data_IF_871727560952
#
_entry.id   IF_871727560952
#
_cell.length_a   1.000
_cell.length_b   1.000
_cell.length_c   1.000
_cell.angle_alpha   90.00
_cell.angle_beta   90.00
_cell.angle_gamma   90.00
#
_symmetry.space_group_name_H-M   'P 1'
#
loop_
_entity.id
_entity.type
_entity.pdbx_description
1 polymer ?
#
# COMPACT_ATOMS: atom_id res chain seq x y z
N UNK A 1 11.02 -4.41 -13.23
CA UNK A 1 10.23 -3.93 -12.97
C UNK A 1 11.21 -2.45 -12.73
N UNK A 2 10.08 -1.67 -13.01
CA UNK A 2 10.96 -0.01 -13.29
C UNK A 2 10.77 0.50 -11.59
N UNK A 3 11.78 0.87 -11.09
CA UNK A 3 12.22 1.28 -9.61
C UNK A 3 10.64 2.31 -9.07
N UNK A 4 10.15 3.23 -10.30
CA UNK A 4 9.04 3.72 -10.37
C UNK A 4 7.57 2.99 -9.80
N UNK A 5 7.39 2.11 -10.66
CA UNK A 5 6.06 1.12 -10.40
C UNK A 5 6.26 0.45 -9.19
N UNK A 6 7.31 -0.27 -8.45
CA UNK A 6 7.81 -0.77 -7.21
C UNK A 6 7.61 0.42 -6.15
N UNK A 7 7.51 1.48 -6.16
CA UNK A 7 8.02 2.73 -4.96
C UNK A 7 6.26 3.15 -4.97
N UNK A 8 5.42 3.54 -6.28
CA UNK A 8 4.28 3.56 -6.30
C UNK A 8 3.37 2.43 -5.44
N UNK A 9 3.34 1.06 -6.30
CA UNK A 9 2.46 0.49 -5.35
C UNK A 9 3.65 0.43 -3.99
N UNK A 10 4.17 0.49 -2.91
CA UNK A 10 4.54 0.68 -1.87
C UNK A 10 3.79 1.59 -0.71
N UNK A 11 4.23 3.12 -1.57
CA UNK A 11 3.48 4.17 -1.07
C UNK A 11 1.76 3.83 -0.88
N UNK A 12 1.54 3.39 -2.30
CA UNK A 12 -0.33 2.87 -2.00
C UNK A 12 0.00 1.75 -0.49
N UNK A 13 0.53 0.73 -0.75
CA UNK A 13 1.03 -0.07 0.67
C UNK A 13 0.93 0.67 2.28
N UNK A 14 1.58 1.35 1.83
CA UNK A 14 2.37 2.18 2.92
C UNK A 14 1.00 3.10 3.25
N UNK A 15 0.35 3.51 3.17
CA UNK A 15 -1.01 4.30 3.54
C UNK A 15 -2.41 3.20 4.03
N UNK A 16 -2.34 2.22 3.54
CA UNK A 16 -3.32 0.81 4.32
C UNK A 16 -2.44 0.57 5.47
N UNK A 17 -1.68 -0.09 5.40
CA UNK A 17 -1.02 -0.46 6.10
C UNK A 17 0.07 0.01 7.53
N UNK A 18 0.66 1.50 7.36
CA UNK A 18 1.54 1.93 7.67
C UNK A 18 1.28 2.04 9.39
N UNK A 19 0.27 2.20 9.92
CA UNK A 19 -0.51 1.76 11.37
C UNK A 19 0.12 0.67 12.12
N UNK A 20 0.31 -0.16 11.14
CA UNK A 20 0.47 -1.19 11.80
C UNK A 20 2.09 -1.73 12.04
N UNK A 21 3.16 -0.96 11.75
CA UNK A 21 4.13 -0.76 12.06
C UNK A 21 4.65 -0.37 13.27
N UNK A 22 5.63 -0.54 14.55
CA UNK A 22 6.26 -0.03 15.25
C UNK A 22 6.93 1.32 15.00
N UNK A 23 6.55 2.53 15.62
CA UNK A 23 6.79 4.04 15.61
C UNK A 23 7.41 4.26 15.26
N UNK A 24 9.12 3.84 15.47
CA UNK A 24 10.18 3.81 15.16
C UNK A 24 10.56 3.16 13.41
N UNK A 25 9.98 2.46 13.16
CA UNK A 25 9.58 1.13 11.88
C UNK A 25 9.22 2.19 10.94
N UNK A 26 7.78 2.83 11.08
CA UNK A 26 7.14 3.53 10.82
C UNK A 26 7.64 4.45 10.02
N UNK A 27 8.68 5.42 10.89
CA UNK A 27 9.38 6.78 10.86
C UNK A 27 10.21 6.54 9.58
N UNK A 28 11.00 5.69 9.26
CA UNK A 28 11.88 5.14 8.19
C UNK A 28 10.69 5.74 6.85
N UNK A 29 9.80 4.65 6.96
CA UNK A 29 8.98 4.33 5.59
C UNK A 29 8.35 5.66 5.17
N UNK A 30 8.01 6.05 6.01
CA UNK A 30 6.92 7.99 6.14
C UNK A 30 7.84 8.61 5.48
N UNK A 31 9.00 9.01 5.83
CA UNK A 31 9.85 10.19 4.88
C UNK A 31 10.55 9.17 3.70
N UNK A 32 10.45 8.57 3.46
CA UNK A 32 10.60 7.56 2.16
C UNK A 32 9.82 7.26 1.32
N UNK A 33 8.60 7.05 1.78
CA UNK A 33 7.80 6.77 0.75
C UNK A 33 6.73 8.01 0.95
N UNK A 34 6.43 8.46 1.89
CA UNK A 34 5.67 10.07 1.54
C UNK A 34 6.32 11.54 1.66
N UNK A 35 7.65 11.46 2.06
CA UNK A 35 8.36 12.45 2.18
C UNK A 35 9.30 12.79 0.90
N UNK A 36 9.24 11.84 0.33
CA UNK A 36 10.17 11.24 -0.80
C UNK A 36 11.94 11.97 -0.47
N UNK A 37 11.94 11.54 1.49
CA UNK A 37 13.43 11.35 1.28
C UNK A 37 13.95 10.45 1.15
N UNK A 38 15.89 11.36 0.59
CA UNK A 38 16.19 10.29 0.11
C UNK A 38 17.39 9.61 1.35
N UNK A 39 17.65 7.98 1.07
CA UNK A 39 18.18 7.16 2.03
C UNK A 39 19.45 8.42 2.73
N UNK A 40 20.32 9.25 2.18
CA UNK A 40 20.76 10.08 2.61
C UNK A 40 20.35 11.09 3.60
N UNK A 41 19.17 11.55 3.66
CA UNK A 41 18.88 12.62 4.13
C UNK A 41 18.13 11.94 5.45
N UNK A 42 17.47 10.46 4.71
CA UNK A 42 16.94 9.98 6.29
C UNK A 42 18.30 9.93 7.48
N UNK A 43 19.24 9.16 6.54
CA UNK A 43 20.36 8.42 7.87
C UNK A 43 20.84 9.58 8.22
N UNK A 44 20.94 10.92 7.92
CA UNK A 44 21.15 12.10 8.74
C UNK A 44 20.54 12.53 9.69
N UNK A 45 18.81 12.64 9.57
CA UNK A 45 17.90 13.13 10.12
C UNK A 45 17.91 11.88 11.43
N UNK A 46 18.27 10.44 11.66
CA UNK A 46 17.90 9.38 12.38
C UNK A 46 19.39 9.45 13.03
N UNK A 47 20.68 10.01 12.30
CA UNK A 47 21.45 9.59 13.40
C UNK A 47 22.27 8.10 13.12
N UNK A 48 22.09 7.70 11.81
CA UNK A 48 22.28 6.24 11.21
C UNK A 48 23.03 5.90 10.34
N UNK A 49 23.41 4.98 9.92
CA UNK A 49 24.57 5.02 8.59
C UNK A 49 23.36 4.55 7.15
N UNK A 50 23.86 5.10 5.83
CA UNK A 50 22.59 4.71 5.12
C UNK A 50 22.32 3.32 4.60
N UNK A 51 23.17 2.43 5.25
CA UNK A 51 22.73 1.09 5.03
C UNK A 51 22.07 0.28 5.92
N UNK A 52 21.67 1.07 7.17
CA UNK A 52 20.86 1.02 8.10
C UNK A 52 19.33 1.23 7.92
N UNK A 53 19.65 2.60 7.15
CA UNK A 53 18.54 2.67 6.34
C UNK A 53 17.59 1.89 5.07
N UNK A 54 18.34 1.59 4.50
CA UNK A 54 17.80 0.76 2.92
C UNK A 54 17.99 -0.37 4.21
N UNK A 55 18.23 -0.92 4.66
CA UNK A 55 17.97 -2.22 5.48
C UNK A 55 16.73 -2.03 5.73
N UNK A 56 16.01 -1.26 6.79
CA UNK A 56 14.90 -0.81 7.17
C UNK A 56 13.81 -0.50 5.96
N UNK A 57 14.24 -0.34 5.18
CA UNK A 57 13.28 0.38 3.93
C UNK A 57 12.61 -1.37 3.22
N UNK A 58 13.91 -1.74 3.29
CA UNK A 58 13.70 -3.15 2.61
C UNK A 58 12.93 -3.94 3.21
N UNK A 59 13.62 -4.32 4.58
CA UNK A 59 12.55 -4.75 5.83
C UNK A 59 11.03 -4.13 5.71
N UNK A 60 10.79 -3.16 5.76
CA UNK A 60 9.27 -2.57 5.89
C UNK A 60 8.29 -2.93 4.29
N UNK A 61 9.13 -2.94 3.36
CA UNK A 61 8.22 -2.91 2.04
C UNK A 61 7.95 -4.61 2.20
N UNK A 62 8.97 -5.55 2.56
CA UNK A 62 8.79 -6.88 2.45
C UNK A 62 7.41 -7.41 3.37
N UNK A 63 7.47 -6.53 4.51
CA UNK A 63 6.44 -6.64 5.55
C UNK A 63 5.21 -6.20 4.96
N UNK A 64 4.99 -4.79 4.04
CA UNK A 64 3.76 -4.82 3.61
C UNK A 64 3.12 -5.44 2.50
N UNK A 65 3.99 -5.92 1.83
CA UNK A 65 3.88 -7.16 0.99
C UNK A 65 3.27 -8.54 1.48
N UNK A 66 3.67 -8.61 3.06
CA UNK A 66 3.50 -9.35 3.84
C UNK A 66 2.13 -9.61 4.64
N UNK A 67 1.68 -8.01 4.85
CA UNK A 67 0.47 -7.56 5.13
C UNK A 67 -0.45 -7.64 3.87
N UNK A 68 -0.57 -7.26 2.42
CA UNK A 68 -0.93 -7.22 1.77
C UNK A 68 -1.28 -8.91 1.20
N UNK A 69 -0.44 -9.86 1.38
CA UNK A 69 -0.91 -10.83 0.82
C UNK A 69 -2.26 -11.44 1.84
N UNK A 70 -1.86 -11.29 3.31
CA UNK A 70 -2.87 -11.79 4.58
C UNK A 70 -4.43 -10.78 4.61
N UNK A 71 -4.28 -9.36 4.13
CA UNK A 71 -5.63 -8.72 4.00
C UNK A 71 -5.96 -8.54 2.72
N UNK A 72 -5.18 -8.02 2.00
CA UNK A 72 -5.83 -8.08 0.67
C UNK A 72 -6.72 -7.36 -0.13
N UNK A 73 -6.26 -6.04 1.13
CA UNK A 73 -7.15 -4.58 0.99
C UNK A 73 -6.77 -3.98 -0.25
N UNK A 74 -5.89 -3.63 -0.84
CA UNK A 74 -5.31 -3.57 -2.34
C UNK A 74 -5.81 -3.91 -3.38
N UNK A 75 -5.83 -5.37 -3.28
CA UNK A 75 -6.12 -5.96 -4.43
C UNK A 75 -8.01 -6.28 -4.19
N UNK A 76 -8.63 -5.81 -3.18
CA UNK A 76 -10.31 -5.44 -3.19
C UNK A 76 -10.70 -4.57 -3.51
N UNK A 77 -9.98 -3.35 -3.56
CA UNK A 77 -9.87 -2.24 -3.95
C UNK A 77 -9.91 -2.32 -5.47
N UNK A 78 -8.67 -2.65 -6.11
CA UNK A 78 -8.65 -3.01 -7.69
C UNK A 78 -9.30 -3.31 -8.22
N UNK A 79 -10.51 -4.43 -7.46
CA UNK A 79 -11.36 -5.10 -7.80
C UNK A 79 -12.52 -4.93 -8.41
N UNK A 80 -12.56 -3.88 -6.70
CA UNK A 80 -13.96 -2.56 -6.97
C UNK A 80 -13.93 -2.05 -7.70
N UNK A 81 -13.01 -1.54 -8.29
CA UNK A 81 -12.73 -0.25 -9.14
C UNK A 81 -13.45 -0.64 -10.29
N UNK A 82 -12.38 -2.26 -10.55
CA UNK A 82 -12.92 -2.81 -12.13
C UNK A 82 -14.41 -2.79 -12.66
N UNK A 83 -15.19 -3.50 -11.56
CA UNK A 83 -16.17 -3.60 -11.59
C UNK A 83 -17.17 -2.54 -11.78
N UNK A 84 -16.75 -1.19 -10.99
CA UNK A 84 -17.19 0.39 -11.25
C UNK A 84 -17.03 0.61 -12.37
N UNK A 85 -15.65 0.32 -12.98
CA UNK A 85 -15.01 1.00 -14.36
C UNK A 85 -16.33 0.11 -15.46
N UNK A 86 -16.54 -1.60 -15.51
CA UNK A 86 -17.64 -2.31 -15.81
C UNK A 86 -18.70 -1.91 -16.07
N UNK A 87 -19.34 -1.39 -14.81
CA UNK A 87 -21.36 -0.98 -14.51
C UNK A 87 -20.95 0.13 -15.26
N UNK A 88 -19.84 1.54 -15.07
CA UNK A 88 -20.30 2.52 -15.52
C UNK A 88 -20.40 2.77 -17.45
N UNK A 89 -19.65 1.89 -17.62
CA UNK A 89 -19.81 1.14 -19.44
C UNK A 89 -21.15 0.34 -19.80
N UNK A 90 -21.39 -0.79 -18.72
CA UNK A 90 -22.95 -1.46 -18.99
C UNK A 90 -23.86 -1.23 -18.01
N UNK A 91 -23.92 -0.52 -17.82
CA UNK A 91 -25.04 0.15 -16.33
C UNK A 91 -26.53 -1.12 -16.54
N UNK A 92 -26.83 -1.78 -15.86
CA UNK A 92 -27.87 -2.16 -15.83
C UNK A 92 -28.38 -2.30 -14.41
N UNK A 93 -29.61 -2.39 -13.66
CA UNK A 93 -29.87 -3.03 -12.37
C UNK A 93 -29.58 -4.19 -12.01
N UNK A 94 -29.19 -5.19 -12.64
CA UNK A 94 -28.53 -6.68 -12.64
C UNK A 94 -27.02 -6.49 -12.04
N UNK A 95 -26.63 -5.78 -12.90
CA UNK A 95 -25.52 -5.64 -12.72
C UNK A 95 -24.46 -4.51 -11.66
N UNK A 96 -25.31 -3.47 -11.07
CA UNK A 96 -25.52 -2.97 -10.04
C UNK A 96 -25.52 -4.23 -8.99
N UNK A 97 -26.75 -4.94 -8.68
CA UNK A 97 -27.27 -5.78 -7.76
C UNK A 97 -25.69 -7.20 -6.77
N UNK A 98 -25.42 -7.56 -8.11
CA UNK A 98 -23.90 -7.90 -8.41
C UNK A 98 -22.83 -7.73 -7.90
N UNK A 99 -22.66 -6.21 -7.59
CA UNK A 99 -21.62 -5.60 -7.18
C UNK A 99 -21.93 -5.47 -5.57
N UNK A 100 -22.93 -5.29 -5.08
CA UNK A 100 -23.87 -5.47 -3.70
C UNK A 100 -23.72 -6.22 -3.00
N UNK A 101 -23.41 -7.61 -3.64
CA UNK A 101 -23.68 -8.66 -3.48
C UNK A 101 -22.46 -9.33 -2.73
N UNK A 102 -21.45 -8.54 -3.69
CA UNK A 102 -20.40 -8.85 -3.27
C UNK A 102 -19.74 -7.94 -1.71
N UNK A 103 -20.59 -7.48 -1.04
CA UNK A 103 -20.10 -6.46 0.58
C UNK A 103 -21.84 -7.04 1.28
N UNK A 104 -22.27 -7.87 0.97
CA UNK A 104 -23.18 -8.72 1.69
C UNK A 104 -22.52 -9.51 2.36
N UNK A 105 -21.87 -8.96 3.88
CA UNK A 105 -21.20 -9.66 4.89
C UNK A 105 -22.59 -10.08 5.79
N UNK A 106 -23.03 -11.23 5.31
CA UNK A 106 -24.22 -11.58 6.18
C UNK A 106 -24.21 -11.31 7.59
N UNK A 107 -25.19 -10.55 8.12
CA UNK A 107 -25.79 -10.91 9.77
C UNK A 107 -26.19 -12.14 10.02
#
# INVERSE_FOLDING_TARGET
MDKLDDFLKYSVLFSYYGELFPKKKREYLELYLEENSSLSEIAEQCGVTRQAVFDNIKKGVQKLDEYENKLGIFKKEKELKRKLEYLKKNFTMGNLEKIIEDFDYAE
#
